data_IF_855670205080
#
_entry.id   IF_855670205080
#
_cell.length_a   1.000
_cell.length_b   1.000
_cell.length_c   1.000
_cell.angle_alpha   90.00
_cell.angle_beta   90.00
_cell.angle_gamma   90.00
#
_symmetry.space_group_name_H-M   'P 1'
#
loop_
_entity.id
_entity.type
_entity.pdbx_description
1 polymer ?
#
# COMPACT_ATOMS: atom_id res chain seq x y z
N UNK A 1 47.36 -27.41 -31.47
CA UNK A 1 46.45 -26.00 -31.85
C UNK A 1 44.98 -27.07 -30.42
N UNK A 2 45.13 -27.63 -29.07
CA UNK A 2 44.57 -28.02 -28.53
C UNK A 2 44.25 -27.80 -26.93
N UNK A 3 44.93 -26.81 -26.63
CA UNK A 3 44.74 -26.38 -25.47
C UNK A 3 44.08 -25.23 -24.78
N UNK A 4 44.39 -24.39 -25.76
CA UNK A 4 43.76 -22.97 -25.78
C UNK A 4 42.47 -22.62 -25.85
N UNK A 5 41.68 -23.85 -26.56
CA UNK A 5 40.27 -23.60 -26.84
C UNK A 5 39.57 -24.25 -25.27
N UNK A 6 39.99 -24.75 -24.43
CA UNK A 6 39.62 -25.42 -23.33
C UNK A 6 40.25 -23.73 -22.28
N UNK A 7 41.13 -23.21 -22.42
CA UNK A 7 41.56 -21.95 -21.44
C UNK A 7 40.35 -20.64 -21.82
N UNK A 8 39.84 -20.53 -23.17
CA UNK A 8 39.09 -19.39 -24.01
C UNK A 8 37.78 -19.80 -22.83
N UNK A 9 37.71 -21.10 -23.39
CA UNK A 9 36.23 -21.76 -22.66
C UNK A 9 36.15 -21.04 -21.53
N UNK A 10 36.72 -21.79 -20.53
CA UNK A 10 36.46 -21.56 -19.08
C UNK A 10 36.91 -20.44 -18.34
N UNK A 11 37.69 -19.41 -19.45
CA UNK A 11 37.65 -17.58 -19.10
C UNK A 11 36.45 -17.25 -19.09
N UNK A 12 35.63 -17.59 -20.95
CA UNK A 12 34.16 -16.96 -21.31
C UNK A 12 32.96 -17.44 -20.57
N UNK A 13 32.93 -18.37 -19.75
CA UNK A 13 32.11 -19.08 -18.70
C UNK A 13 32.39 -18.58 -17.31
N UNK A 14 33.59 -18.25 -16.87
CA UNK A 14 33.44 -17.54 -15.88
C UNK A 14 32.89 -15.99 -15.98
N UNK A 15 33.27 -14.92 -17.22
CA UNK A 15 33.06 -13.98 -17.39
C UNK A 15 31.80 -13.60 -17.61
N UNK A 16 30.92 -15.09 -17.81
CA UNK A 16 29.56 -14.65 -17.59
C UNK A 16 28.75 -15.22 -16.51
N UNK A 17 29.34 -16.02 -15.52
CA UNK A 17 29.38 -16.38 -14.60
C UNK A 17 28.73 -15.41 -13.92
N UNK A 18 29.95 -14.38 -13.62
CA UNK A 18 30.52 -12.88 -13.06
C UNK A 18 29.16 -11.59 -13.37
N UNK A 19 28.92 -11.57 -15.03
CA UNK A 19 27.84 -10.86 -15.14
C UNK A 19 26.91 -11.35 -14.29
N UNK A 20 26.66 -12.60 -14.57
CA UNK A 20 25.43 -13.04 -14.18
C UNK A 20 24.87 -13.19 -12.85
N UNK A 21 26.43 -12.95 -12.28
CA UNK A 21 25.90 -12.82 -10.42
C UNK A 21 25.82 -11.22 -10.44
N UNK A 22 26.38 -10.34 -10.74
CA UNK A 22 26.09 -9.04 -11.11
C UNK A 22 24.95 -8.45 -11.30
N UNK A 23 24.03 -8.87 -12.45
CA UNK A 23 22.94 -8.42 -12.74
C UNK A 23 22.15 -9.03 -11.87
N UNK A 24 22.13 -10.18 -10.95
CA UNK A 24 21.12 -10.76 -9.86
C UNK A 24 21.48 -9.62 -8.54
N UNK A 25 22.54 -9.08 -8.58
CA UNK A 25 23.08 -8.34 -7.63
C UNK A 25 22.18 -6.77 -7.71
N UNK A 26 22.49 -6.27 -9.00
CA UNK A 26 21.74 -5.09 -9.41
C UNK A 26 19.97 -5.55 -9.44
N UNK A 27 19.44 -6.55 -9.72
CA UNK A 27 18.11 -7.16 -9.37
C UNK A 27 17.67 -6.70 -7.75
N UNK A 28 18.45 -6.95 -7.30
CA UNK A 28 18.18 -7.45 -5.87
C UNK A 28 18.61 -6.14 -5.24
N UNK A 29 19.41 -4.89 -5.29
CA UNK A 29 19.39 -3.54 -5.20
C UNK A 29 18.48 -2.96 -4.52
N UNK A 30 18.57 -3.60 -3.06
CA UNK A 30 16.88 -2.36 -2.51
C UNK A 30 17.16 -0.96 -2.34
N UNK A 31 16.61 -0.27 -3.70
CA UNK A 31 16.44 0.95 -4.13
C UNK A 31 15.52 1.29 -5.16
N UNK A 32 14.83 -0.25 -5.49
CA UNK A 32 13.59 0.09 -6.82
C UNK A 32 12.29 0.83 -5.86
N UNK A 33 12.24 2.20 -6.04
CA UNK A 33 11.29 3.73 -5.98
C UNK A 33 10.33 2.83 -5.51
N UNK A 34 10.13 3.35 -4.16
CA UNK A 34 9.32 3.01 -3.32
C UNK A 34 7.79 2.72 -4.35
N UNK A 35 6.87 1.69 -4.11
CA UNK A 35 5.56 1.99 -4.99
C UNK A 35 4.66 2.77 -4.19
N UNK A 36 4.48 3.76 -5.28
CA UNK A 36 3.68 4.95 -5.29
C UNK A 36 2.13 4.56 -4.65
N UNK A 37 2.03 5.43 -3.75
CA UNK A 37 1.18 4.86 -2.75
C UNK A 37 -0.46 4.74 -3.57
N UNK A 38 -1.13 4.15 -3.38
CA UNK A 38 -2.29 4.03 -4.26
C UNK A 38 -3.36 4.55 -3.63
N UNK A 39 -4.17 4.91 -4.34
CA UNK A 39 -5.44 5.60 -3.68
C UNK A 39 -6.74 4.91 -2.67
N UNK A 40 -6.42 4.61 -1.69
CA UNK A 40 -7.05 3.88 -0.59
C UNK A 40 -9.10 4.46 -0.74
N UNK A 41 -9.86 3.67 -0.69
CA UNK A 41 -11.79 3.87 -0.53
C UNK A 41 -11.97 4.86 1.19
N UNK A 42 -12.25 5.70 0.78
CA UNK A 42 -12.59 6.34 2.50
C UNK A 42 -14.19 7.16 2.26
N UNK A 43 -14.33 7.00 3.39
CA UNK A 43 -15.85 7.57 3.40
C UNK A 43 -15.87 8.39 4.87
N UNK A 44 -15.94 9.52 4.57
CA UNK A 44 -16.41 10.00 6.08
C UNK A 44 -17.38 10.08 6.71
N UNK A 45 -17.77 9.80 7.75
CA UNK A 45 -18.34 9.38 8.68
C UNK A 45 -19.61 10.14 9.31
N UNK A 46 -19.15 11.47 8.89
CA UNK A 46 -19.92 13.15 9.54
C UNK A 46 -20.85 13.49 8.31
N UNK A 47 -20.54 13.88 6.86
CA UNK A 47 -20.90 14.02 5.92
C UNK A 47 -21.04 12.85 4.36
N UNK A 48 -21.05 11.73 4.84
CA UNK A 48 -20.97 10.47 4.32
C UNK A 48 -20.21 10.88 2.73
N UNK A 49 -19.58 11.82 2.59
CA UNK A 49 -18.38 11.50 1.14
C UNK A 49 -17.70 10.67 1.46
N UNK A 50 -17.89 9.65 0.17
CA UNK A 50 -16.88 8.43 0.03
C UNK A 50 -16.15 8.99 -1.33
N UNK A 51 -14.92 8.07 -1.33
CA UNK A 51 -14.13 8.46 -2.76
C UNK A 51 -12.98 7.65 -2.83
N UNK A 52 -11.95 7.76 -3.45
CA UNK A 52 -10.75 7.13 -3.28
C UNK A 52 -9.62 8.10 -3.15
N UNK A 53 -8.49 8.24 -2.26
CA UNK A 53 -7.58 8.91 -1.89
C UNK A 53 -6.34 8.51 -1.48
N UNK A 54 -5.28 8.86 -1.77
CA UNK A 54 -3.86 8.44 -0.96
C UNK A 54 -4.23 9.01 0.67
N UNK A 55 -3.88 7.87 0.99
CA UNK A 55 -3.91 8.26 3.27
C UNK A 55 -2.67 8.07 3.65
N UNK A 56 -1.89 9.12 3.71
CA UNK A 56 -0.47 9.14 4.36
C UNK A 56 -0.46 8.73 5.78
N UNK A 57 -1.29 8.87 6.26
CA UNK A 57 -1.72 8.44 7.61
C UNK A 57 -3.08 8.74 8.30
N UNK A 58 -3.61 8.43 9.54
CA UNK A 58 -4.92 8.18 10.03
C UNK A 58 -4.53 9.17 11.71
N UNK A 59 -5.54 10.28 11.88
CA UNK A 59 -6.70 10.60 11.37
C UNK A 59 -6.62 11.48 10.01
N UNK A 60 -7.56 11.07 9.27
CA UNK A 60 -7.45 12.15 8.22
C UNK A 60 -8.63 13.11 7.75
N UNK A 61 -8.34 14.12 7.33
CA UNK A 61 -9.59 15.32 7.34
C UNK A 61 -10.55 15.02 6.26
N UNK A 62 -11.67 15.46 6.11
CA UNK A 62 -12.65 15.19 5.30
C UNK A 62 -12.49 16.46 3.98
N UNK A 63 -11.91 16.59 3.06
CA UNK A 63 -12.07 17.21 1.83
C UNK A 63 -13.45 18.34 1.35
N UNK A 64 -14.79 17.59 2.09
CA UNK A 64 -15.52 17.58 2.04
C UNK A 64 -16.47 18.86 3.09
N UNK A 65 -16.86 18.44 4.36
CA UNK A 65 -17.12 19.20 5.48
C UNK A 65 -15.48 19.41 6.61
N UNK A 66 -14.59 19.03 6.50
CA UNK A 66 -13.26 19.96 7.22
C UNK A 66 -13.16 18.90 8.23
N UNK A 67 -14.02 17.60 8.89
CA UNK A 67 -14.29 17.38 9.92
C UNK A 67 -13.00 15.98 9.58
N UNK A 68 -12.40 15.49 10.64
CA UNK A 68 -11.52 14.33 11.31
C UNK A 68 -12.09 13.51 11.39
N UNK A 69 -12.63 12.96 10.38
CA UNK A 69 -13.85 11.48 10.90
C UNK A 69 -13.63 10.88 9.07
N UNK A 70 -12.73 10.64 8.51
CA UNK A 70 -12.28 10.05 7.34
C UNK A 70 -11.87 8.58 7.58
N UNK A 71 -12.55 7.35 7.60
CA UNK A 71 -12.25 6.40 7.70
C UNK A 71 -12.22 5.42 6.50
N UNK A 72 -11.49 4.28 6.82
CA UNK A 72 -11.06 3.13 5.68
C UNK A 72 -12.89 2.91 5.23
N UNK A 73 -13.01 2.79 4.21
CA UNK A 73 -14.68 2.18 3.88
C UNK A 73 -14.05 0.67 2.80
N UNK A 74 -15.03 -0.12 2.52
CA UNK A 74 -14.73 -1.57 1.80
C UNK A 74 -16.56 -1.06 0.69
N UNK A 75 -15.86 -1.09 -0.53
CA UNK A 75 -16.97 -1.39 -1.21
C UNK A 75 -17.35 -2.78 -1.75
N UNK A 76 -18.42 -3.01 -1.67
CA UNK A 76 -19.59 -4.18 -1.92
C UNK A 76 -19.48 -4.29 -3.44
N UNK A 77 -18.94 -5.60 -4.00
CA UNK A 77 -18.71 -6.14 -5.12
C UNK A 77 -20.27 -6.22 -6.10
N UNK A 78 -21.04 -6.48 -5.47
CA UNK A 78 -22.49 -6.53 -5.51
C UNK A 78 -23.28 -5.62 -6.10
N UNK A 79 -23.44 -4.59 -4.82
CA UNK A 79 -24.39 -3.41 -4.99
C UNK A 79 -23.88 -2.26 -4.93
N UNK A 80 -22.26 -2.22 -4.96
CA UNK A 80 -21.42 -1.18 -5.19
C UNK A 80 -21.74 -0.24 -4.07
N UNK A 81 -22.10 -0.18 -3.13
CA UNK A 81 -22.58 0.14 -1.52
C UNK A 81 -21.04 0.16 -0.75
N UNK A 82 -20.78 1.33 -0.11
CA UNK A 82 -19.33 2.09 0.30
C UNK A 82 -19.89 1.72 1.73
N UNK A 83 -19.06 1.13 2.44
CA UNK A 83 -19.65 0.65 3.71
C UNK A 83 -17.67 0.95 4.76
N UNK A 84 -18.20 1.72 5.95
CA UNK A 84 -16.97 2.69 6.57
C UNK A 84 -16.61 1.10 7.27
N UNK A 85 -15.18 0.99 8.04
CA UNK A 85 -14.26 -0.09 8.23
C UNK A 85 -14.96 0.27 9.68
N UNK A 86 -14.61 -0.35 10.95
CA UNK A 86 -14.92 -0.38 12.92
C UNK A 86 -13.67 0.39 13.18
N UNK A 87 -14.09 1.11 13.57
CA UNK A 87 -13.07 2.39 13.73
C UNK A 87 -11.78 1.58 14.99
N UNK A 88 -12.66 0.80 15.43
CA UNK A 88 -11.58 -0.30 16.46
C UNK A 88 -10.75 -0.74 15.62
N UNK A 89 -11.14 -1.67 14.81
CA UNK A 89 -10.43 -2.52 13.57
C UNK A 89 -9.12 -1.38 13.05
N UNK A 90 -9.56 -0.14 12.55
CA UNK A 90 -8.75 0.66 11.83
C UNK A 90 -7.58 1.29 13.01
N UNK A 91 -8.14 1.55 14.53
CA UNK A 91 -6.97 1.63 14.79
C UNK A 91 -5.74 0.85 15.45
N UNK A 92 -6.64 -0.81 15.49
CA UNK A 92 -5.70 -1.82 15.89
C UNK A 92 -4.96 -2.00 14.59
N UNK A 93 -5.11 -1.83 13.25
CA UNK A 93 -4.79 -1.88 11.80
C UNK A 93 -3.44 -0.76 11.90
N UNK A 94 -3.66 0.25 11.98
CA UNK A 94 -2.82 1.44 12.12
C UNK A 94 -1.46 1.23 13.65
N UNK A 95 -2.10 0.61 14.57
CA UNK A 95 -1.29 0.36 15.53
C UNK A 95 -0.27 -0.94 15.58
N UNK A 96 -0.90 -1.71 14.87
CA UNK A 96 -0.32 -3.04 13.89
C UNK A 96 -0.27 -3.78 13.12
N UNK A 97 0.30 -2.99 11.59
CA UNK A 97 -0.31 -3.12 10.51
C UNK A 97 0.05 -4.62 9.79
N UNK A 98 1.23 -4.89 10.63
CA UNK A 98 1.54 -6.29 10.75
C UNK A 98 -0.09 -7.45 10.58
N UNK A 99 -0.52 -6.98 11.51
CA UNK A 99 -1.93 -8.17 11.62
C UNK A 99 -2.57 -7.79 10.05
N UNK A 100 -2.73 -6.96 9.41
CA UNK A 100 -3.32 -7.47 8.20
C UNK A 100 -2.94 -8.27 7.56
N UNK A 101 -1.50 -9.17 7.48
CA UNK A 101 -1.03 -10.04 6.66
C UNK A 101 -1.42 -11.63 7.62
N UNK A 102 -1.40 -11.36 9.07
CA UNK A 102 -1.76 -12.75 10.29
C UNK A 102 -3.10 -12.90 9.73
N UNK A 103 -4.01 -11.94 9.74
CA UNK A 103 -5.97 -12.41 10.03
C UNK A 103 -6.48 -11.84 8.20
N UNK A 104 -5.74 -11.42 7.94
CA UNK A 104 -6.13 -11.38 6.39
C UNK A 104 -7.50 -10.08 5.91
N UNK A 105 -7.23 -9.62 4.67
CA UNK A 105 -8.33 -8.47 4.69
C UNK A 105 -9.70 -8.32 5.00
N UNK A 106 -10.00 -9.96 4.67
CA UNK A 106 -11.08 -10.59 5.25
C UNK A 106 -12.27 -9.97 6.40
N UNK A 107 -10.67 -10.01 7.55
CA UNK A 107 -11.14 -9.77 8.97
C UNK A 107 -10.96 -7.81 9.07
N UNK A 108 -11.02 -7.55 8.51
CA UNK A 108 -10.50 -5.86 8.28
C UNK A 108 -12.00 -4.93 7.38
N UNK A 109 -11.88 -5.82 6.19
CA UNK A 109 -13.09 -5.61 5.34
C UNK A 109 -14.91 -5.61 6.26
N UNK A 110 -15.38 -4.95 5.89
CA UNK A 110 -16.67 -4.80 7.10
C UNK A 110 -17.72 -5.68 6.11
N UNK A 111 -18.61 -6.38 6.45
CA UNK A 111 -19.86 -7.00 5.29
C UNK A 111 -20.40 -6.23 5.06
N UNK A 112 -21.17 -5.86 3.24
CA UNK A 112 -22.08 -4.92 3.31
C UNK A 112 -23.47 -5.05 3.87
N UNK A 113 -24.18 -3.50 4.21
CA UNK A 113 -25.25 -2.96 5.41
C UNK A 113 -26.40 -3.60 4.34
N UNK A 114 -26.28 -3.94 2.82
CA UNK A 114 -27.35 -3.94 2.18
C UNK A 114 -27.70 -5.64 1.78
N UNK A 115 -26.20 -6.27 1.40
CA UNK A 115 -26.26 -7.22 0.86
C UNK A 115 -25.66 -8.79 1.72
N UNK A 116 -24.80 -8.57 2.66
CA UNK A 116 -24.23 -9.35 3.66
C UNK A 116 -22.75 -9.84 3.11
N UNK A 117 -22.75 -9.41 1.75
CA UNK A 117 -21.33 -9.43 0.85
C UNK A 117 -20.10 -9.02 1.61
N UNK A 118 -18.69 -9.94 1.48
CA UNK A 118 -17.57 -9.22 2.24
C UNK A 118 -17.48 -8.28 1.28
N UNK A 119 -16.96 -7.06 1.70
CA UNK A 119 -16.45 -6.08 0.96
C UNK A 119 -15.42 -6.02 0.71
N UNK A 120 -14.38 -5.17 -0.29
CA UNK A 120 -13.16 -5.02 -0.34
C UNK A 120 -12.86 -3.80 -1.26
N UNK A 121 -11.47 -3.47 -1.08
CA UNK A 121 -10.71 -1.98 -1.33
C UNK A 121 -11.22 -1.50 -2.62
N UNK A 122 -11.57 -2.33 -3.83
CA UNK A 122 -11.69 -2.45 -5.22
C UNK A 122 -13.23 -2.92 -5.61
N UNK A 123 -13.82 -3.47 -5.06
CA UNK A 123 -15.23 -4.14 -5.70
C UNK A 123 -14.58 -5.27 -6.30
N UNK A 124 -13.73 -5.78 -6.34
CA UNK A 124 -13.26 -7.43 -6.91
C UNK A 124 -12.09 -7.65 -6.46
N UNK A 125 -11.34 -8.88 -6.45
CA UNK A 125 -10.48 -9.55 -5.32
C UNK A 125 -9.05 -8.77 -5.60
N UNK A 126 -8.37 -8.71 -4.39
CA UNK A 126 -7.78 -7.51 -4.16
C UNK A 126 -6.14 -7.72 -3.78
N UNK A 127 -5.78 -6.78 -4.59
CA UNK A 127 -4.14 -6.98 -3.96
C UNK A 127 -3.41 -6.08 -2.93
N UNK A 128 -4.15 -5.96 -2.27
CA UNK A 128 -3.70 -4.55 -0.98
C UNK A 128 -2.58 -5.36 -0.15
N UNK A 129 -2.15 -6.28 0.37
CA UNK A 129 -1.41 -6.82 1.66
C UNK A 129 -0.37 -6.24 1.58
N UNK A 130 0.29 -5.72 -0.32
CA UNK A 130 1.53 -5.37 -0.36
C UNK A 130 1.80 -3.77 -0.02
N UNK A 131 0.75 -3.28 -0.34
CA UNK A 131 0.48 -1.82 -0.08
C UNK A 131 0.36 -1.27 1.54
N UNK A 132 -0.53 -2.00 2.37
CA UNK A 132 -0.13 -1.74 3.89
C UNK A 132 1.16 -1.91 4.29
N UNK A 133 1.74 -2.99 4.10
CA UNK A 133 3.30 -3.16 4.15
C UNK A 133 4.28 -2.20 3.93
N UNK A 134 3.94 -1.48 2.63
CA UNK A 134 5.28 -0.74 2.29
C UNK A 134 4.48 0.85 2.92
N UNK A 135 3.34 1.31 3.70
CA UNK A 135 2.82 2.46 3.93
C UNK A 135 3.98 2.28 5.73
N UNK A 136 3.51 0.70 6.00
CA UNK A 136 4.01 0.37 7.44
C UNK A 136 5.15 0.72 7.64
N UNK A 137 5.95 0.62 6.68
CA UNK A 137 8.03 1.13 6.38
C UNK A 137 8.07 1.68 6.21
N UNK A 138 6.97 2.95 6.08
CA UNK A 138 7.54 4.29 6.24
C UNK A 138 7.88 4.73 7.56
N UNK A 139 8.63 5.40 8.29
CA UNK A 139 8.69 5.94 9.39
C UNK A 139 8.27 7.05 9.33
N UNK A 140 8.04 7.60 10.44
CA UNK A 140 7.11 9.44 10.69
C UNK A 140 8.04 10.11 10.07
N UNK A 141 8.42 10.23 8.55
CA UNK A 141 9.66 11.22 8.36
C UNK A 141 9.00 12.69 7.92
N UNK A 142 8.62 13.18 9.11
CA UNK A 142 8.33 14.75 9.00
C UNK A 142 7.56 15.39 9.04
N UNK A 143 7.27 15.68 10.26
CA UNK A 143 6.71 16.82 10.62
C UNK A 143 6.84 18.23 9.79
N UNK A 144 6.28 19.16 9.80
CA UNK A 144 6.44 19.93 9.05
C UNK A 144 6.96 21.32 8.32
N UNK A 145 6.53 21.40 7.12
CA UNK A 145 6.76 23.17 6.71
C UNK A 145 4.78 23.36 6.26
N UNK A 146 4.72 24.23 6.91
CA UNK A 146 3.69 25.26 6.89
C UNK A 146 4.09 26.44 6.23
N UNK A 147 4.36 26.44 4.97
CA UNK A 147 4.78 27.46 4.22
C UNK A 147 3.19 28.47 4.42
N UNK A 148 2.93 29.19 5.78
CA UNK A 148 1.84 30.48 5.51
C UNK A 148 3.08 31.58 6.04
N UNK A 149 3.07 32.85 5.01
CA UNK A 149 3.78 33.91 5.47
C UNK A 149 4.68 33.88 4.38
N UNK A 150 5.55 35.28 3.52
CA UNK A 150 4.79 36.51 3.74
C UNK A 150 4.16 37.07 2.09
N UNK A 151 3.31 37.55 2.25
CA UNK A 151 2.62 39.13 1.26
C UNK A 151 3.65 39.92 1.79
N UNK A 152 4.45 40.53 0.68
CA UNK A 152 4.79 42.51 0.62
C UNK A 152 5.39 42.26 -0.38
#
# INVERSE_FOLDING_TARGET
>A
MGEHWREWLLGSAAVALLIWVLCQALAMRPGGKAPRPAPLPVICAECGWSGRRIVDGLPARCRKCGAVAVHFAGLCPDCGRWTPWDPAREEILFARPRLFRAWGPTWFFPLCSGCGTATNATGEDSPWTRLLEHQAQQPDGGGARSERGEIQ
#
